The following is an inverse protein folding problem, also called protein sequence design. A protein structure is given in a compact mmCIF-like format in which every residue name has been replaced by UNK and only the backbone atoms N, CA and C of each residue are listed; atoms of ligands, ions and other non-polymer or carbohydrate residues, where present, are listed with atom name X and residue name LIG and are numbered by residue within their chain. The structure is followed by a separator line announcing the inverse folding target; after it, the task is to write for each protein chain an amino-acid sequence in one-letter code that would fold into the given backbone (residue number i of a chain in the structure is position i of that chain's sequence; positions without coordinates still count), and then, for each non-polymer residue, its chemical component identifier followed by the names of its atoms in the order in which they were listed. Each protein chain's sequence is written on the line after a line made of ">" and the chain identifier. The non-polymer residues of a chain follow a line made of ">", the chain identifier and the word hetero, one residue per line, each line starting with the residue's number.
data_IF_232817241764
#
_entry.id   IF_232817241764
#
_cell.length_a   1.000
_cell.length_b   1.000
_cell.length_c   1.000
_cell.angle_alpha   90.00
_cell.angle_beta   90.00
_cell.angle_gamma   90.00
#
_symmetry.space_group_name_H-M   'P 1'
#
loop_
_entity.id
_entity.type
_entity.pdbx_description
1 polymer ?
#
# COMPACT_ATOMS: atom_id res chain seq x y z
N UNK A 1 -13.82 40.78 -29.29
CA UNK A 1 -14.58 39.16 -28.48
C UNK A 1 -13.46 37.78 -27.71
N UNK A 2 -13.61 38.64 -26.57
CA UNK A 2 -12.20 37.97 -25.78
C UNK A 2 -12.26 36.48 -26.02
N UNK A 3 -11.05 35.53 -26.35
CA UNK A 3 -11.01 34.32 -26.19
C UNK A 3 -11.41 33.87 -25.16
N UNK A 4 -11.63 32.94 -24.35
CA UNK A 4 -11.66 31.98 -23.08
C UNK A 4 -10.81 31.42 -22.90
N UNK A 5 -10.33 32.21 -21.91
CA UNK A 5 -9.17 31.15 -21.35
C UNK A 5 -9.47 30.18 -20.62
N UNK A 6 -8.42 29.11 -21.67
CA UNK A 6 -8.43 27.90 -21.45
C UNK A 6 -7.24 27.86 -19.46
N UNK A 7 -8.09 27.45 -18.78
CA UNK A 7 -7.48 26.78 -17.65
C UNK A 7 -6.69 26.21 -18.11
N UNK A 8 -5.25 25.92 -17.99
CA UNK A 8 -4.42 25.25 -18.00
C UNK A 8 -4.35 24.42 -16.75
N UNK A 9 -5.07 22.89 -17.46
CA UNK A 9 -4.97 21.86 -16.23
C UNK A 9 -3.53 21.05 -16.24
N UNK A 10 -2.70 21.78 -15.83
CA UNK A 10 -1.12 21.45 -15.59
C UNK A 10 -0.99 20.27 -14.64
N UNK A 11 -2.10 19.41 -14.25
CA UNK A 11 -1.93 17.98 -13.77
C UNK A 11 -2.63 17.10 -14.46
N UNK A 12 -1.93 16.05 -14.92
CA UNK A 12 -3.38 14.78 -15.16
C UNK A 12 -4.27 15.02 -14.51
N UNK A 13 -5.53 13.55 -14.63
CA UNK A 13 -6.46 13.25 -13.86
C UNK A 13 -6.14 12.22 -13.07
N UNK A 14 -6.41 12.14 -11.69
CA UNK A 14 -5.75 11.52 -10.91
C UNK A 14 -5.87 9.48 -11.05
N UNK A 15 -6.31 9.29 -12.25
CA UNK A 15 -6.75 8.30 -13.11
C UNK A 15 -5.81 7.97 -13.73
N UNK A 16 -4.79 9.00 -14.40
CA UNK A 16 -3.91 8.62 -14.98
C UNK A 16 -2.49 8.18 -13.96
N UNK A 17 -1.99 7.22 -14.13
CA UNK A 17 -0.38 6.82 -13.48
C UNK A 17 0.63 6.78 -14.06
N UNK A 18 1.60 6.78 -13.31
CA UNK A 18 3.05 6.81 -14.30
C UNK A 18 3.38 5.30 -14.17
N UNK A 19 4.42 5.01 -14.94
CA UNK A 19 4.45 4.06 -16.09
C UNK A 19 4.96 2.75 -14.64
N UNK A 20 5.50 3.54 -13.05
CA UNK A 20 5.85 2.73 -11.67
C UNK A 20 4.52 2.07 -11.02
N UNK A 21 3.79 3.32 -11.01
CA UNK A 21 2.64 2.96 -10.44
C UNK A 21 1.28 1.99 -11.04
N UNK A 22 1.73 2.20 -12.36
CA UNK A 22 0.98 0.94 -13.22
C UNK A 22 1.32 -0.51 -13.44
N UNK A 23 2.98 -0.44 -13.09
CA UNK A 23 3.37 -1.58 -13.21
C UNK A 23 3.23 -2.24 -11.10
N UNK A 24 3.72 -1.31 -10.51
CA UNK A 24 3.31 -1.73 -9.15
C UNK A 24 1.71 -2.21 -8.77
N UNK A 25 0.57 -1.63 -9.42
CA UNK A 25 -1.22 -1.53 -9.26
C UNK A 25 -1.01 -3.08 -10.27
N UNK A 26 -0.22 -3.35 -11.37
CA UNK A 26 -0.63 -4.69 -11.80
C UNK A 26 -0.07 -5.81 -11.16
N UNK A 27 1.10 -5.43 -10.61
CA UNK A 27 1.79 -6.47 -9.41
C UNK A 27 1.10 -7.25 -8.36
N UNK A 28 0.60 -5.93 -8.01
CA UNK A 28 -0.36 -5.72 -6.53
C UNK A 28 -1.64 -6.40 -6.93
N UNK A 29 -2.16 -6.61 -7.75
CA UNK A 29 -3.57 -7.20 -8.67
C UNK A 29 -3.43 -8.59 -9.04
N UNK A 30 -1.98 -9.28 -9.37
CA UNK A 30 -1.14 -10.47 -9.64
C UNK A 30 -1.32 -11.01 -8.50
N UNK A 31 -0.84 -10.58 -6.87
CA UNK A 31 -0.35 -11.26 -5.62
C UNK A 31 -2.04 -11.25 -5.29
N UNK A 32 -3.10 -10.48 -5.15
CA UNK A 32 -4.46 -10.89 -5.10
C UNK A 32 -5.16 -11.72 -5.88
N UNK A 33 -4.85 -12.20 -6.75
CA UNK A 33 -5.77 -13.07 -7.64
C UNK A 33 -4.47 -14.84 -7.33
N UNK A 34 -3.75 -14.13 -7.07
CA UNK A 34 -2.61 -15.59 -6.96
C UNK A 34 -2.61 -16.28 -5.85
N UNK A 35 -2.44 -15.30 -4.75
CA UNK A 35 -2.26 -15.43 -3.62
C UNK A 35 -3.37 -15.14 -2.30
N UNK A 36 -3.87 -14.22 -2.27
CA UNK A 36 -5.35 -13.80 -1.67
C UNK A 36 -6.76 -14.68 -1.98
N UNK A 37 -7.05 -14.57 -3.83
CA UNK A 37 -8.05 -14.74 -3.65
C UNK A 37 -8.23 -16.83 -3.36
N UNK A 38 -7.70 -17.35 -3.39
CA UNK A 38 -8.15 -18.98 -3.02
C UNK A 38 -7.88 -19.20 -1.38
N UNK A 39 -7.27 -18.39 -0.83
CA UNK A 39 -7.66 -18.02 0.58
C UNK A 39 -8.76 -17.58 1.52
N UNK A 40 -9.71 -16.91 0.60
CA UNK A 40 -10.63 -15.73 0.96
C UNK A 40 -11.80 -16.77 1.43
N UNK A 41 -11.98 -17.56 1.48
CA UNK A 41 -13.09 -18.20 1.78
C UNK A 41 -12.99 -18.99 3.46
N UNK A 42 -11.58 -19.22 3.43
CA UNK A 42 -11.22 -20.22 4.08
C UNK A 42 -11.09 -19.26 5.96
N UNK A 43 -10.54 -17.88 5.08
CA UNK A 43 -10.31 -16.73 6.11
C UNK A 43 -11.79 -16.16 6.56
N UNK A 44 -12.83 -16.28 5.77
CA UNK A 44 -13.85 -15.91 6.12
C UNK A 44 -14.92 -16.98 7.35
N UNK A 45 -14.85 -17.90 6.89
CA UNK A 45 -15.56 -19.11 7.83
C UNK A 45 -14.63 -18.92 9.46
N UNK A 46 -12.98 -18.88 9.24
CA UNK A 46 -12.33 -18.93 10.40
C UNK A 46 -12.20 -17.41 11.43
N UNK A 47 -12.65 -16.37 10.65
CA UNK A 47 -13.07 -15.18 11.22
C UNK A 47 -11.41 -14.40 11.47
N UNK A 48 -10.29 -15.36 10.12
CA UNK A 48 -8.99 -14.59 10.62
C UNK A 48 -8.50 -14.83 9.36
N UNK A 49 -7.38 -14.34 9.22
CA UNK A 49 -6.32 -13.47 8.02
C UNK A 49 -5.11 -15.11 8.39
N UNK A 50 -5.00 -15.64 7.36
CA UNK A 50 -3.59 -16.04 7.32
C UNK A 50 -2.64 -15.94 7.71
N UNK A 51 -1.97 -16.29 8.66
CA UNK A 51 -0.54 -15.33 9.11
C UNK A 51 0.70 -15.94 8.06
N UNK A 52 0.44 -16.93 6.97
CA UNK A 52 1.24 -16.46 5.85
C UNK A 52 1.09 -16.13 4.83
N UNK A 53 0.18 -15.42 4.62
CA UNK A 53 -0.48 -14.48 3.65
C UNK A 53 0.12 -13.23 4.47
N UNK A 54 0.25 -12.81 5.64
CA UNK A 54 0.16 -11.44 6.38
C UNK A 54 2.10 -11.61 5.89
N UNK A 55 2.78 -13.10 6.11
CA UNK A 55 4.29 -12.86 6.03
C UNK A 55 4.75 -12.45 4.75
N UNK A 56 3.81 -13.08 3.84
CA UNK A 56 4.09 -12.57 2.44
C UNK A 56 3.93 -11.33 2.42
N UNK A 57 3.57 -10.07 2.92
CA UNK A 57 2.93 -8.72 2.73
C UNK A 57 4.11 -8.04 2.89
N UNK A 58 4.44 -8.49 3.93
CA UNK A 58 6.21 -8.40 4.75
C UNK A 58 6.83 -8.48 3.99
N UNK A 59 7.49 -9.65 3.24
CA UNK A 59 8.02 -9.91 2.14
C UNK A 59 8.28 -9.46 0.73
N UNK A 60 6.99 -8.77 0.63
CA UNK A 60 6.57 -8.09 -0.98
C UNK A 60 7.27 -6.60 -0.78
N UNK A 61 7.01 -6.18 0.95
CA UNK A 61 7.87 -5.19 0.83
C UNK A 61 6.08 -4.04 0.94
N UNK A 62 4.64 -4.80 0.63
CA UNK A 62 3.32 -3.89 0.67
C UNK A 62 3.01 -3.22 2.35
N UNK A 63 3.96 -4.06 3.66
CA UNK A 63 3.74 -3.75 4.78
C UNK A 63 4.44 -2.51 5.15
N UNK A 64 5.21 -1.57 4.07
CA UNK A 64 6.30 -0.20 4.46
C UNK A 64 6.43 0.48 3.27
N UNK A 65 5.26 0.57 2.08
CA UNK A 65 5.77 1.16 0.94
C UNK A 65 5.97 2.36 1.28
N UNK A 66 5.51 3.53 1.49
CA UNK A 66 5.79 4.83 1.59
C UNK A 66 7.60 5.21 2.80
N UNK A 67 7.80 3.78 3.76
CA UNK A 67 8.84 4.18 4.54
C UNK A 67 10.20 3.80 3.84
N UNK A 68 11.03 4.92 4.15
CA UNK A 68 12.52 5.20 3.23
C UNK A 68 13.04 3.68 3.42
N UNK A 69 14.41 3.71 2.30
CA UNK A 69 14.68 1.86 2.59
C UNK A 69 15.53 2.08 4.32
N UNK A 70 16.51 3.21 4.47
CA UNK A 70 16.78 3.03 5.55
C UNK A 70 16.53 2.38 6.89
N UNK A 71 15.53 2.25 6.61
CA UNK A 71 14.28 1.68 7.73
C UNK A 71 13.59 0.10 7.01
N UNK A 72 13.89 -0.59 6.00
CA UNK A 72 13.81 -1.50 5.20
C UNK A 72 12.22 -1.56 4.30
N UNK A 73 11.90 -0.37 4.39
CA UNK A 73 11.01 0.17 3.39
C UNK A 73 11.09 0.13 2.30
N UNK A 74 9.60 0.78 1.13
CA UNK A 74 10.26 0.68 -0.40
C UNK A 74 9.96 2.10 -0.62
N UNK A 75 10.34 2.91 -0.32
CA UNK A 75 10.36 4.53 -0.50
C UNK A 75 9.64 4.45 -1.38
N UNK A 76 8.22 4.00 -1.68
CA UNK A 76 6.99 4.25 -2.69
C UNK A 76 6.58 5.60 -2.05
N UNK A 77 4.98 5.77 -2.68
CA UNK A 77 4.05 7.09 -2.31
C UNK A 77 2.86 6.45 -1.70
N UNK A 78 2.24 7.74 -1.04
CA UNK A 78 0.76 7.41 -0.57
C UNK A 78 0.42 6.78 -1.83
N UNK A 79 0.26 7.12 -3.48
CA UNK A 79 -0.47 6.56 -4.35
C UNK A 79 -0.12 5.37 -4.73
N UNK A 80 1.03 4.85 -4.26
CA UNK A 80 0.77 3.21 -4.31
C UNK A 80 0.26 2.55 -3.18
N UNK A 81 0.47 2.82 -2.04
CA UNK A 81 -0.17 2.39 -0.95
C UNK A 81 -1.68 2.45 -1.43
N UNK A 82 -2.30 3.32 -1.90
CA UNK A 82 -3.84 3.45 -1.82
C UNK A 82 -4.01 1.91 -3.25
N UNK A 83 -3.21 2.54 -4.03
CA UNK A 83 -3.09 1.57 -5.55
C UNK A 83 -2.98 -0.71 -4.46
N UNK A 84 -2.16 -0.22 -3.77
CA UNK A 84 -1.81 -1.22 -3.33
C UNK A 84 -3.19 -1.88 -2.09
N UNK A 85 -3.78 -1.08 -1.81
CA UNK A 85 -5.62 -0.87 -1.11
C UNK A 85 -6.24 -1.43 -1.41
N UNK A 86 -6.34 -0.67 -2.72
CA UNK A 86 -7.68 -0.87 -4.13
C UNK A 86 -7.55 -2.00 -4.91
N UNK A 87 -6.51 -2.93 -5.11
CA UNK A 87 -6.33 -4.09 -5.89
C UNK A 87 -6.67 -5.14 -5.02
N UNK A 88 -6.40 -5.48 -3.41
CA UNK A 88 -6.45 -6.34 -3.00
C UNK A 88 -8.02 -6.00 -1.80
N UNK A 89 -8.69 -5.09 -2.32
CA UNK A 89 -9.67 -4.78 -2.01
C UNK A 89 -10.92 -5.46 -3.20
N UNK A 90 -10.35 -5.52 -4.00
CA UNK A 90 -10.89 -5.71 -5.17
C UNK A 90 -11.55 -7.71 -5.01
N UNK A 91 -10.69 -8.15 -3.90
CA UNK A 91 -10.58 -9.59 -3.71
C UNK A 91 -10.92 -9.72 -2.30
N UNK A 92 -9.86 -8.93 -1.19
CA UNK A 92 -10.47 -9.49 0.36
C UNK A 92 -10.45 -8.18 0.73
N UNK A 93 -11.33 -7.45 1.32
CA UNK A 93 -11.23 -6.15 2.08
C UNK A 93 -10.30 -6.40 3.74
N UNK A 94 -10.25 -8.01 4.02
CA UNK A 94 -9.88 -7.87 5.03
C UNK A 94 -7.99 -8.04 5.17
N UNK A 95 -7.55 -8.58 4.06
CA UNK A 95 -6.14 -8.81 3.69
C UNK A 95 -6.13 -7.04 3.40
N UNK A 96 -6.59 -6.21 2.34
CA UNK A 96 -6.33 -5.19 2.19
C UNK A 96 -6.35 -3.87 3.46
N UNK A 97 -7.22 -4.04 4.45
CA UNK A 97 -7.19 -3.20 5.45
C UNK A 97 -5.65 -3.33 6.44
N UNK A 98 -5.72 -4.53 6.45
CA UNK A 98 -4.36 -5.15 7.02
C UNK A 98 -3.01 -4.38 6.56
N UNK A 99 -2.99 -4.41 5.46
CA UNK A 99 -1.36 -3.44 4.67
C UNK A 99 -1.79 -2.14 4.77
N UNK A 100 -3.37 -1.49 4.77
CA UNK A 100 -3.63 -0.16 4.72
C UNK A 100 -3.34 0.13 6.48
N UNK A 101 -3.72 -0.22 7.83
CA UNK A 101 -3.78 0.10 8.87
C UNK A 101 -2.13 -0.25 9.26
N UNK A 102 -1.04 -1.25 8.59
CA UNK A 102 0.53 -1.07 8.83
C UNK A 102 1.01 0.38 8.39
N UNK A 103 0.70 0.95 7.08
CA UNK A 103 1.29 1.99 6.27
C UNK A 103 0.51 3.33 6.53
N UNK A 104 -0.78 3.82 7.02
CA UNK A 104 -0.93 4.62 7.39
C UNK A 104 -1.40 5.19 8.67
N UNK A 105 -2.01 3.91 9.50
CA UNK A 105 -1.97 4.39 10.66
C UNK A 105 -0.71 3.49 12.09
N UNK A 106 0.11 2.55 11.48
CA UNK A 106 1.05 2.29 12.33
C UNK A 106 2.44 2.99 11.86
N UNK A 107 2.77 3.01 10.33
CA UNK A 107 3.98 3.53 9.92
C UNK A 107 3.93 4.60 10.10
N UNK A 108 2.88 5.67 9.25
CA UNK A 108 2.65 6.93 8.64
C UNK A 108 3.57 7.52 10.64
N UNK A 109 2.62 7.66 11.11
CA UNK A 109 2.65 8.49 12.76
C UNK A 109 3.71 8.49 13.20
N UNK A 110 4.18 6.96 13.28
CA UNK A 110 5.70 6.81 13.68
C UNK A 110 6.77 7.60 12.80
N UNK A 111 6.98 7.31 11.68
CA UNK A 111 7.62 7.84 10.97
C UNK A 111 7.70 9.69 11.02
N UNK A 112 6.70 9.76 11.04
CA UNK A 112 6.10 11.59 10.45
C UNK A 112 6.42 12.14 12.07
N UNK A 113 5.60 11.64 13.16
CA UNK A 113 5.96 12.41 14.31
C UNK A 113 7.01 11.93 16.00
N UNK A 114 6.93 10.76 15.19
CA UNK A 114 8.51 9.85 16.03
C UNK A 114 9.61 10.43 16.46
N UNK A 115 10.32 10.35 17.87
CA UNK A 115 11.75 10.90 17.74
C UNK A 115 12.76 9.91 17.13
N UNK A 116 14.17 10.36 17.26
CA UNK A 116 15.10 9.63 16.47
C UNK A 116 15.57 8.15 16.54
N UNK A 117 15.46 8.31 18.45
CA UNK A 117 15.43 7.28 18.58
C UNK A 117 13.78 6.16 18.41
N UNK A 118 12.90 6.57 18.39
CA UNK A 118 11.41 5.85 18.45
C UNK A 118 11.76 4.96 16.96
N UNK A 119 11.98 6.00 15.61
CA UNK A 119 12.30 6.17 14.52
C UNK A 119 13.42 4.78 14.11
N UNK A 120 14.45 4.75 14.88
CA UNK A 120 15.06 3.54 14.22
C UNK A 120 15.49 2.43 15.41
N UNK A 121 14.52 2.75 16.10
CA UNK A 121 13.82 1.25 17.12
C UNK A 121 13.10 0.71 16.50
N UNK A 122 11.90 1.09 16.37
CA UNK A 122 10.39 0.86 15.74
C UNK A 122 10.64 0.15 14.18
N UNK A 123 10.86 1.62 13.39
CA UNK A 123 10.23 1.32 12.49
C UNK A 123 10.53 0.16 11.15
N UNK A 124 12.21 -0.42 11.70
CA UNK A 124 12.68 -1.84 10.81
C UNK A 124 12.15 -3.01 11.32
N UNK A 125 11.00 -2.81 12.48
CA UNK A 125 10.38 -4.03 12.75
C UNK A 125 9.20 -4.20 12.23
N UNK A 126 8.87 -2.90 11.82
CA UNK A 126 7.26 -2.70 11.10
C UNK A 126 7.37 -3.14 9.55
N UNK A 127 8.52 -2.93 9.06
CA UNK A 127 8.56 -3.59 7.63
C UNK A 127 9.41 -5.01 7.24
#
# INVERSE_FOLDING_TARGET
>A
MTSPSTTDLSRPPLTVLSEEEELFRSAVAELAQSEVAPRVRAMEEAGKVDPELTAKFFELGLMGIELPEQYGGAGGSLMMVTLAVEELSKVDASAAIQVDVQNTLVNYPLHRYGNDEQRARMLPRMT
#
